data_IF_710058330789
#
_entry.id   IF_710058330789
#
_cell.length_a   1.000
_cell.length_b   1.000
_cell.length_c   1.000
_cell.angle_alpha   90.00
_cell.angle_beta   90.00
_cell.angle_gamma   90.00
#
_symmetry.space_group_name_H-M   'P 1'
#
loop_
_entity.id
_entity.type
_entity.pdbx_description
1 polymer ?
#
# COMPACT_ATOMS: atom_id res chain seq x y z
N UNK A 1 -9.56 -2.34 1.68
CA UNK A 1 -10.72 -1.91 0.82
C UNK A 1 -11.46 -1.27 2.15
N UNK A 2 -11.39 -0.70 2.96
CA UNK A 2 -12.12 0.20 3.41
C UNK A 2 -11.73 1.99 2.14
N UNK A 3 -12.56 2.13 1.55
CA UNK A 3 -11.97 3.33 0.61
C UNK A 3 -12.18 4.24 1.40
N UNK A 4 -11.31 5.52 1.58
CA UNK A 4 -11.47 6.77 2.22
C UNK A 4 -11.80 7.62 1.29
N UNK A 5 -13.35 7.27 0.85
CA UNK A 5 -14.55 8.40 0.25
C UNK A 5 -14.11 9.58 1.01
N UNK A 6 -13.47 10.40 0.43
CA UNK A 6 -13.71 11.65 0.54
C UNK A 6 -14.63 12.15 -0.96
N UNK A 7 -16.15 12.65 -0.12
CA UNK A 7 -16.84 12.87 -0.90
C UNK A 7 -16.77 12.94 -2.51
N UNK A 8 -17.62 13.02 -3.29
CA UNK A 8 -17.32 12.99 -4.85
C UNK A 8 -16.42 12.63 -5.52
N UNK A 9 -16.37 11.15 -6.67
CA UNK A 9 -15.68 10.86 -7.40
C UNK A 9 -14.67 10.55 -7.46
N UNK A 10 -13.70 10.55 -6.38
CA UNK A 10 -12.22 10.52 -6.22
C UNK A 10 -11.87 9.93 -5.00
N UNK A 11 -11.61 8.64 -5.08
CA UNK A 11 -11.01 8.02 -4.19
C UNK A 11 -9.15 7.83 -4.10
N UNK A 12 -8.59 8.26 -3.25
CA UNK A 12 -6.99 7.83 -3.15
C UNK A 12 -6.80 7.00 -2.66
N UNK A 13 -5.88 5.68 -3.34
CA UNK A 13 -5.81 4.77 -3.06
C UNK A 13 -4.21 4.20 -3.11
N UNK A 14 -4.10 3.37 -2.33
CA UNK A 14 -2.55 3.29 -1.72
C UNK A 14 -2.79 1.73 -1.90
N UNK A 15 -2.17 1.35 -3.02
CA UNK A 15 -1.77 -0.30 -3.90
C UNK A 15 -0.20 0.12 -3.31
N UNK A 16 0.48 -0.98 -2.59
CA UNK A 16 1.84 -1.02 -2.53
C UNK A 16 2.57 -1.90 -3.74
N UNK A 17 3.46 -1.21 -4.35
CA UNK A 17 4.44 -2.18 -5.55
C UNK A 17 5.24 -2.98 -4.62
N UNK A 18 5.14 -4.44 -4.27
CA UNK A 18 5.82 -5.17 -4.25
C UNK A 18 6.94 -4.99 -5.32
N UNK A 19 8.31 -4.75 -5.10
CA UNK A 19 9.19 -4.27 -5.94
C UNK A 19 10.05 -6.31 -5.46
N UNK A 20 9.27 -7.20 -6.45
CA UNK A 20 9.39 -8.29 -5.82
C UNK A 20 9.55 -9.19 -4.51
N UNK A 21 7.76 -9.93 -4.59
CA UNK A 21 7.40 -10.53 -3.74
C UNK A 21 8.03 -12.01 -4.01
N UNK A 22 8.98 -12.01 -3.92
CA UNK A 22 9.85 -13.37 -3.33
C UNK A 22 9.99 -13.86 -2.15
N UNK A 23 8.61 -14.77 -2.29
CA UNK A 23 8.34 -15.66 -1.54
C UNK A 23 9.57 -16.09 -0.36
N UNK A 24 9.19 -16.52 0.88
CA UNK A 24 10.61 -16.28 1.55
C UNK A 24 10.58 -17.93 1.78
N UNK A 25 11.44 -19.09 0.78
CA UNK A 25 11.05 -20.15 0.79
C UNK A 25 12.96 -20.55 1.23
N UNK A 26 13.08 -20.63 2.43
CA UNK A 26 14.68 -21.50 2.81
C UNK A 26 15.43 -20.32 3.44
N UNK A 27 16.10 -20.86 4.08
CA UNK A 27 17.28 -20.42 4.85
C UNK A 27 18.16 -19.17 4.06
N UNK A 28 17.60 -18.19 3.93
CA UNK A 28 18.45 -16.35 3.65
C UNK A 28 19.03 -16.41 4.81
N UNK A 29 20.12 -15.45 4.25
CA UNK A 29 21.24 -14.18 5.19
C UNK A 29 20.01 -13.02 5.92
N UNK A 30 20.13 -12.67 6.92
CA UNK A 30 19.27 -11.98 7.53
C UNK A 30 19.24 -10.57 6.54
N UNK A 31 20.40 -10.07 6.25
CA UNK A 31 20.59 -9.13 5.29
C UNK A 31 19.69 -9.15 4.00
N UNK A 32 19.80 -10.55 3.69
CA UNK A 32 18.30 -10.78 2.10
C UNK A 32 17.29 -10.58 2.48
N UNK A 33 16.97 -11.19 3.64
CA UNK A 33 15.60 -10.76 4.38
C UNK A 33 15.27 -9.49 4.35
N UNK A 34 15.98 -8.91 5.37
CA UNK A 34 15.65 -7.09 5.50
C UNK A 34 15.50 -6.42 3.95
N UNK A 35 16.18 -6.96 3.21
CA UNK A 35 15.92 -6.32 1.53
C UNK A 35 14.85 -6.53 0.92
N UNK A 36 14.66 -7.76 1.18
CA UNK A 36 13.29 -8.25 0.58
C UNK A 36 11.76 -8.25 1.41
N UNK A 37 11.58 -7.69 2.23
CA UNK A 37 10.43 -7.65 3.25
C UNK A 37 10.43 -5.54 3.25
N UNK A 38 11.08 -4.74 2.43
CA UNK A 38 10.63 -3.53 2.16
C UNK A 38 9.55 -3.61 1.32
N UNK A 39 8.50 -2.60 1.37
CA UNK A 39 7.41 -2.35 0.84
C UNK A 39 7.81 -0.55 0.27
N UNK A 40 7.08 -1.00 -1.32
CA UNK A 40 7.49 0.57 -1.52
C UNK A 40 5.77 0.80 -2.26
N UNK A 41 5.02 1.80 -1.24
CA UNK A 41 3.90 2.29 -1.39
C UNK A 41 3.84 3.73 -2.77
N UNK A 42 2.73 3.37 -3.17
CA UNK A 42 2.18 4.25 -4.14
C UNK A 42 0.82 5.18 -3.62
N UNK A 43 1.07 6.36 -3.81
CA UNK A 43 -0.15 7.23 -3.62
C UNK A 43 -0.81 7.76 -5.10
N UNK A 44 -1.92 7.46 -5.38
CA UNK A 44 -2.49 7.70 -6.36
C UNK A 44 -4.16 7.99 -6.20
N UNK A 45 -4.56 8.71 -7.20
CA UNK A 45 -5.95 8.97 -7.26
C UNK A 45 -6.46 8.20 -8.36
N UNK A 46 -7.65 7.93 -8.06
CA UNK A 46 -7.48 6.50 -9.32
C UNK A 46 -9.80 7.27 -9.34
N UNK A 47 -10.02 7.03 -10.58
CA UNK A 47 -11.73 7.10 -10.74
C UNK A 47 -12.19 5.52 -10.71
N UNK A 48 -13.62 5.72 -10.15
CA UNK A 48 -13.83 3.70 -10.06
C UNK A 48 -14.15 3.23 -11.39
N UNK A 49 -14.00 3.46 -12.48
CA UNK A 49 -14.16 2.62 -13.64
C UNK A 49 -12.56 2.20 -14.14
N UNK A 50 -11.49 2.99 -13.15
CA UNK A 50 -10.07 2.21 -13.68
C UNK A 50 -9.85 0.83 -12.58
N UNK A 51 -10.93 0.40 -11.65
CA UNK A 51 -10.55 -0.27 -11.11
C UNK A 51 -11.67 -1.74 -10.72
N UNK A 52 -11.41 -2.72 -10.76
CA UNK A 52 -11.64 -4.07 -10.36
C UNK A 52 -12.24 -4.18 -9.01
N UNK A 53 -13.44 -4.31 -8.72
CA UNK A 53 -13.35 -4.17 -7.33
C UNK A 53 -13.29 -5.59 -7.09
N UNK A 54 -12.65 -5.98 -5.72
CA UNK A 54 -12.23 -7.12 -5.21
C UNK A 54 -13.71 -7.29 -4.03
N UNK A 55 -13.85 -8.77 -3.54
CA UNK A 55 -14.41 -9.10 -2.28
C UNK A 55 -14.15 -8.95 -0.91
N UNK A 56 -12.77 -8.42 -0.89
CA UNK A 56 -12.04 -8.63 0.26
C UNK A 56 -11.61 -6.83 0.48
N UNK A 57 -11.86 -6.70 1.81
CA UNK A 57 -11.42 -5.62 2.80
C UNK A 57 -10.35 -5.64 2.89
N UNK A 58 -9.02 -4.66 2.94
CA UNK A 58 -8.33 -4.63 3.75
C UNK A 58 -8.30 -3.14 5.10
N UNK A 59 -8.98 -3.37 6.17
CA UNK A 59 -8.99 -2.01 7.25
C UNK A 59 -7.94 -1.61 7.47
N UNK A 60 -6.98 -0.65 6.59
CA UNK A 60 -5.83 -0.03 7.34
C UNK A 60 -6.14 1.26 7.67
N UNK A 61 -5.47 1.53 8.53
CA UNK A 61 -6.00 2.85 9.93
C UNK A 61 -5.02 3.89 9.48
N UNK A 62 -5.24 4.54 8.26
CA UNK A 62 -4.56 5.43 7.72
C UNK A 62 -5.27 6.86 8.23
N UNK A 63 -4.55 7.43 8.65
CA UNK A 63 -4.97 8.78 9.29
C UNK A 63 -5.95 9.49 7.72
N UNK A 64 -7.74 9.75 7.89
CA UNK A 64 -7.67 10.31 6.45
C UNK A 64 -7.16 11.78 6.14
N UNK A 65 -7.07 12.31 7.43
CA UNK A 65 -5.70 13.57 7.43
C UNK A 65 -4.66 13.88 6.57
N UNK A 66 -4.43 12.90 6.45
CA UNK A 66 -2.66 12.64 5.95
C UNK A 66 -2.95 12.64 5.09
N UNK A 67 -4.17 11.65 3.90
CA UNK A 67 -4.35 11.26 2.67
C UNK A 67 -5.32 12.25 1.66
N UNK A 68 -4.73 13.45 1.92
CA UNK A 68 -5.83 14.69 0.89
C UNK A 68 -5.21 14.83 0.04
N UNK A 69 -7.00 15.57 -1.17
CA UNK A 69 -6.22 15.44 -2.38
C UNK A 69 -5.14 16.71 -2.33
N UNK A 70 -4.89 17.65 -1.69
CA UNK A 70 -4.08 18.97 -1.59
C UNK A 70 -2.53 18.27 -1.61
N UNK A 71 -2.52 17.18 -0.73
CA UNK A 71 -1.04 16.78 -0.78
C UNK A 71 -0.39 15.77 -2.14
N UNK A 72 -1.21 16.40 -2.86
CA UNK A 72 -0.61 16.01 -4.34
C UNK A 72 0.06 16.81 -5.09
N UNK A 73 -0.47 18.49 -4.48
CA UNK A 73 0.21 19.52 -5.08
C UNK A 73 1.42 19.73 -4.88
N UNK A 74 2.03 19.32 -3.53
CA UNK A 74 3.46 19.58 -3.22
C UNK A 74 3.70 18.23 -3.22
N UNK A 75 5.24 17.94 -3.51
CA UNK A 75 6.14 16.91 -3.96
C UNK A 75 6.31 16.65 -2.86
N UNK A 76 6.41 17.29 -1.78
CA UNK A 76 7.03 17.18 0.00
C UNK A 76 6.15 16.34 0.85
N UNK A 77 5.07 17.00 0.45
CA UNK A 77 4.03 16.37 1.54
C UNK A 77 3.62 14.89 1.09
N UNK A 78 3.78 14.68 -0.21
CA UNK A 78 3.73 13.21 -0.90
C UNK A 78 4.76 12.47 -0.50
N UNK A 79 6.27 12.83 -0.47
CA UNK A 79 6.65 11.84 0.44
C UNK A 79 7.05 11.68 1.88
N UNK A 80 6.08 12.70 2.45
CA UNK A 80 6.00 12.07 4.07
C UNK A 80 4.74 10.63 4.01
N UNK A 81 3.51 10.87 3.05
CA UNK A 81 2.64 9.76 3.61
C UNK A 81 3.10 8.84 2.58
N UNK A 82 4.13 9.15 1.86
CA UNK A 82 4.34 7.39 1.23
C UNK A 82 5.48 7.26 2.43
N UNK A 83 6.13 7.76 2.86
CA UNK A 83 7.02 7.02 4.49
C UNK A 83 6.13 6.26 5.28
N UNK A 84 4.99 7.25 5.56
CA UNK A 84 4.05 6.61 6.64
C UNK A 84 3.16 5.24 6.22
N UNK A 85 3.01 5.62 5.33
CA UNK A 85 2.44 4.49 4.52
C UNK A 85 3.22 2.89 4.54
N UNK A 86 4.40 3.13 3.27
CA UNK A 86 5.56 2.07 3.96
C UNK A 86 5.51 1.74 5.33
N UNK A 87 5.88 2.11 6.43
CA UNK A 87 5.90 2.01 7.69
C UNK A 87 4.62 1.00 8.50
N UNK A 88 3.95 1.76 8.22
CA UNK A 88 2.47 0.83 8.21
C UNK A 88 1.97 -0.58 7.84
N UNK A 89 2.71 -0.57 6.07
CA UNK A 89 2.58 -1.90 5.65
C UNK A 89 3.96 -2.87 6.22
N UNK A 90 4.50 -2.37 6.51
CA UNK A 90 6.01 -3.03 6.45
C UNK A 90 5.36 -4.05 8.07
N UNK A 91 5.03 -3.51 9.34
CA UNK A 91 4.52 -3.89 10.21
C UNK A 91 3.25 -4.92 10.15
N UNK A 92 2.29 -4.72 9.02
CA UNK A 92 1.66 -6.01 8.34
C UNK A 92 2.11 -6.96 8.07
N UNK A 93 2.87 -6.66 6.97
CA UNK A 93 3.57 -7.76 6.66
C UNK A 93 4.08 -8.67 7.56
N UNK A 94 5.21 -8.07 8.12
CA UNK A 94 5.18 -9.11 9.17
C UNK A 94 4.43 -9.84 10.52
N UNK A 95 3.33 -8.97 10.45
CA UNK A 95 2.32 -9.83 11.47
C UNK A 95 1.83 -10.58 10.62
N UNK A 96 1.69 -10.87 9.44
CA UNK A 96 1.03 -11.95 7.59
C UNK A 96 -0.34 -12.03 7.91
N UNK A 97 -0.98 -10.53 8.15
CA UNK A 97 -2.30 -10.36 8.34
C UNK A 97 -2.37 -9.77 6.28
N UNK A 98 -3.55 -10.10 5.62
CA UNK A 98 -3.76 -9.91 4.54
C UNK A 98 -2.72 -10.65 3.58
N UNK A 99 -2.72 -12.16 3.73
CA UNK A 99 -1.56 -12.64 2.64
C UNK A 99 -1.94 -12.35 1.55
N UNK A 100 -3.11 -12.52 0.81
CA UNK A 100 -3.42 -11.90 -0.28
C UNK A 100 -3.03 -10.58 -1.22
N UNK A 101 -3.15 -9.83 -0.33
CA UNK A 101 -3.03 -8.64 -0.47
C UNK A 101 -1.33 -8.12 -0.95
N UNK A 102 -0.56 -8.92 -0.32
CA UNK A 102 1.01 -8.81 -0.42
C UNK A 102 1.41 -9.83 -1.52
N UNK A 103 0.23 -10.66 -2.08
CA UNK A 103 0.95 -11.65 -3.01
C UNK A 103 1.28 -10.56 -4.64
N UNK A 104 1.82 -11.26 -5.39
CA UNK A 104 1.90 -10.47 -6.77
C UNK A 104 0.93 -10.54 -7.33
N UNK A 105 0.16 -10.31 -7.96
CA UNK A 105 -0.93 -10.38 -9.29
C UNK A 105 0.10 -10.98 -9.93
N UNK A 106 -0.26 -12.23 -10.81
CA UNK A 106 0.41 -12.82 -11.85
C UNK A 106 -0.66 -12.92 -13.39
N UNK A 107 -0.10 -12.36 -14.37
CA UNK A 107 -0.82 -11.86 -15.46
C UNK A 107 -0.34 -12.66 -16.98
#
# INVERSE_FOLDING_TARGET
>A
FRLCTLGKSDISYLHPRLIESCRVVGHGGFTKISKRSKIKSFVKVYNYNDLMPTRYSVDIPLDKTVVNKDVFRDPALTRKVRREANVKFEERYKTGKNKWFFQKLRF
#
